data_IF_502659009060
#
_entry.id   IF_502659009060
#
_cell.length_a   1.000
_cell.length_b   1.000
_cell.length_c   1.000
_cell.angle_alpha   90.00
_cell.angle_beta   90.00
_cell.angle_gamma   90.00
#
_symmetry.space_group_name_H-M   'P 1'
#
loop_
_entity.id
_entity.type
_entity.pdbx_description
1 polymer ?
#
# COMPACT_ATOMS: atom_id res chain seq x y z
N UNK A 1 3.79 -6.94 14.29
CA UNK A 1 4.34 -6.32 13.41
C UNK A 1 4.28 -5.63 12.38
N UNK A 2 5.68 -4.80 12.46
CA UNK A 2 5.82 -3.78 11.62
C UNK A 2 6.21 -3.92 10.37
N UNK A 3 5.81 -3.06 9.45
CA UNK A 3 6.06 -3.18 7.81
C UNK A 3 7.18 -2.53 8.02
N UNK A 4 8.19 -2.92 6.99
CA UNK A 4 9.43 -2.68 6.38
C UNK A 4 9.60 -1.05 6.20
N UNK A 5 10.20 -0.35 6.10
CA UNK A 5 9.96 0.83 5.58
C UNK A 5 10.06 1.58 4.20
N UNK A 6 10.27 0.41 3.21
CA UNK A 6 10.43 0.26 1.84
C UNK A 6 8.56 -0.47 1.37
N UNK A 7 7.82 -1.26 2.11
CA UNK A 7 6.32 -1.17 2.14
C UNK A 7 5.62 -0.35 2.53
N UNK A 8 6.20 0.68 3.72
CA UNK A 8 5.49 1.70 3.91
C UNK A 8 5.80 2.86 3.14
N UNK A 9 6.85 3.43 2.31
CA UNK A 9 6.84 4.04 1.11
C UNK A 9 6.18 3.74 0.21
N UNK A 10 5.77 2.12 -0.53
CA UNK A 10 4.93 1.65 -1.51
C UNK A 10 3.23 2.24 -0.99
N UNK A 11 3.23 1.68 0.16
CA UNK A 11 1.63 2.15 0.60
C UNK A 11 1.55 3.71 0.47
N UNK A 12 2.26 4.50 1.02
CA UNK A 12 2.74 6.39 0.73
C UNK A 12 2.02 6.56 -0.86
N UNK A 13 3.20 5.72 -1.61
CA UNK A 13 3.02 6.37 -3.06
C UNK A 13 1.97 5.84 -3.53
N UNK A 14 1.16 4.72 -3.08
CA UNK A 14 -0.21 3.99 -3.33
C UNK A 14 -1.13 4.96 -3.49
N UNK A 15 -1.22 5.84 -1.90
CA UNK A 15 -2.25 6.79 -1.23
C UNK A 15 -2.43 7.92 -2.44
N UNK A 16 -0.92 8.98 -2.52
CA UNK A 16 -0.69 9.67 -3.51
C UNK A 16 -1.65 9.31 -5.03
N UNK A 17 -0.98 8.25 -5.50
CA UNK A 17 -1.66 7.45 -6.35
C UNK A 17 -3.61 7.70 -6.90
N UNK A 18 -4.12 7.09 -5.83
CA UNK A 18 -5.12 7.49 -5.30
C UNK A 18 -6.06 8.68 -5.36
N UNK A 19 -5.34 9.80 -4.80
CA UNK A 19 -5.80 11.04 -4.29
C UNK A 19 -5.62 11.97 -5.35
N UNK A 20 -4.51 11.17 -6.62
CA UNK A 20 -4.40 11.88 -8.07
C UNK A 20 -5.59 11.47 -8.96
N UNK A 21 -6.22 10.36 -8.57
CA UNK A 21 -7.03 9.35 -9.43
C UNK A 21 -6.28 8.75 -10.35
N UNK A 22 -5.16 8.45 -10.09
CA UNK A 22 -4.81 7.42 -11.12
C UNK A 22 -4.38 5.53 -9.86
N UNK A 23 -5.77 5.66 -10.45
CA UNK A 23 -5.89 3.69 -9.91
C UNK A 23 -5.11 3.21 -10.43
N UNK A 24 -4.43 3.32 -11.74
CA UNK A 24 -3.28 2.21 -12.57
C UNK A 24 -2.11 2.21 -11.38
N UNK A 25 -2.21 3.30 -11.22
CA UNK A 25 -0.35 2.99 -10.68
C UNK A 25 -1.00 3.31 -9.33
N UNK A 26 -2.10 3.04 -8.20
CA UNK A 26 -2.46 2.62 -7.46
C UNK A 26 -2.42 0.95 -7.37
N UNK A 27 -2.99 0.30 -8.09
CA UNK A 27 -3.36 -0.95 -8.33
C UNK A 27 -1.77 -1.28 -8.62
N UNK A 28 -0.99 -1.03 -9.54
CA UNK A 28 0.73 -1.57 -9.33
C UNK A 28 1.30 -1.48 -8.50
N UNK A 29 1.17 -0.21 -7.08
CA UNK A 29 2.30 -0.54 -6.21
C UNK A 29 0.99 -1.49 -4.98
N UNK A 30 0.01 -1.42 -5.21
CA UNK A 30 -0.74 -2.74 -4.16
C UNK A 30 -0.12 -4.24 -4.55
N UNK A 31 -0.07 -4.75 -5.76
CA UNK A 31 0.88 -5.91 -6.10
C UNK A 31 2.09 -5.38 -5.66
N UNK A 32 3.08 -4.63 -5.80
CA UNK A 32 4.25 -4.77 -5.06
C UNK A 32 3.64 -5.14 -3.65
N UNK A 33 3.18 -3.89 -2.88
CA UNK A 33 3.41 -4.52 -1.36
C UNK A 33 2.93 -5.86 -1.23
N UNK A 34 1.96 -6.76 -1.71
CA UNK A 34 1.11 -8.01 -2.07
C UNK A 34 2.65 -8.62 -2.20
N UNK A 35 3.75 -8.64 -2.99
CA UNK A 35 4.61 -9.60 -3.16
C UNK A 35 6.07 -9.66 -2.74
N UNK A 36 5.73 -8.34 -1.76
CA UNK A 36 6.61 -7.44 -0.47
C UNK A 36 5.70 -8.66 0.53
N UNK A 37 5.22 -9.16 0.92
CA UNK A 37 4.50 -10.25 1.64
C UNK A 37 3.66 -9.28 2.55
N UNK A 38 2.85 -8.34 2.15
CA UNK A 38 2.11 -7.54 3.18
C UNK A 38 0.40 -7.00 2.37
N UNK A 39 -0.16 -6.92 3.28
CA UNK A 39 -1.52 -6.32 2.31
C UNK A 39 -1.53 -4.75 2.61
N UNK A 40 -1.94 -4.32 1.88
CA UNK A 40 -2.73 -2.66 1.82
C UNK A 40 -4.30 -2.61 2.50
N UNK A 41 -4.64 -2.21 3.45
CA UNK A 41 -5.78 -2.04 3.86
C UNK A 41 -6.28 -0.58 3.91
N UNK A 42 -7.16 -0.21 3.03
CA UNK A 42 -7.69 1.63 3.30
C UNK A 42 -8.24 1.51 4.70
N UNK A 43 -8.11 2.52 5.52
CA UNK A 43 -8.89 2.52 6.74
C UNK A 43 -9.62 4.03 6.49
N UNK A 44 -10.98 4.75 6.91
CA UNK A 44 -11.42 5.60 7.21
C UNK A 44 -9.88 6.95 7.88
N UNK A 45 -8.79 6.51 8.21
CA UNK A 45 -8.21 7.20 8.73
C UNK A 45 -7.10 7.26 7.82
N UNK A 46 -6.72 6.14 7.08
CA UNK A 46 -5.77 5.85 6.12
C UNK A 46 -5.15 4.75 5.25
N UNK A 47 -3.95 4.28 5.62
CA UNK A 47 -3.48 3.14 5.27
C UNK A 47 -3.31 1.92 6.80
N UNK A 48 -3.35 0.83 6.42
CA UNK A 48 -2.67 0.03 7.66
C UNK A 48 -2.80 -1.19 6.80
N UNK A 49 -0.74 -1.68 6.99
CA UNK A 49 -0.15 -2.57 6.45
C UNK A 49 -0.49 -3.49 7.11
N UNK A 50 -0.81 -4.94 6.46
CA UNK A 50 -0.69 -6.18 6.89
C UNK A 50 0.02 -7.51 6.70
N UNK A 51 0.79 -7.80 7.60
CA UNK A 51 1.45 -9.34 6.77
C UNK A 51 0.44 -10.34 5.76
N UNK A 52 0.77 -10.74 4.77
CA UNK A 52 0.07 -11.59 3.92
C UNK A 52 0.34 -13.14 4.54
N UNK A 53 -0.19 -13.56 5.39
CA UNK A 53 0.04 -14.94 6.15
C UNK A 53 -0.99 -15.95 5.08
#
# INVERSE_FOLDING_TARGET
>A
VEAPADVVSLAERRRAARDSRDFEEADRLRVEIEQAGWVVRDDSAGFRLVPKT
#
